data_IF_557774145673
#
_entry.id   IF_557774145673
#
_cell.length_a   1.000
_cell.length_b   1.000
_cell.length_c   1.000
_cell.angle_alpha   90.00
_cell.angle_beta   90.00
_cell.angle_gamma   90.00
#
_symmetry.space_group_name_H-M   'P 1'
#
loop_
_entity.id
_entity.type
_entity.pdbx_description
1 polymer ?
#
# COMPACT_ATOMS: atom_id res chain seq x y z
N UNK A 1 36.03 1.14 -55.75
CA UNK A 1 35.80 -0.08 -55.37
C UNK A 1 35.49 1.10 -53.84
N UNK A 2 34.73 0.32 -52.74
CA UNK A 2 34.00 0.59 -51.91
C UNK A 2 32.65 1.23 -51.61
N UNK A 3 32.03 0.49 -51.38
CA UNK A 3 30.63 1.38 -50.60
C UNK A 3 29.93 -0.19 -50.28
N UNK A 4 30.32 -1.48 -50.41
CA UNK A 4 29.53 -2.09 -50.25
C UNK A 4 29.62 -2.70 -48.35
N UNK A 5 30.77 -2.25 -47.92
CA UNK A 5 31.40 -2.68 -46.29
C UNK A 5 30.23 -2.12 -45.62
N UNK A 6 29.53 -0.72 -46.27
CA UNK A 6 29.20 0.24 -45.74
C UNK A 6 27.72 0.09 -45.11
N UNK A 7 27.21 -0.55 -46.08
CA UNK A 7 25.47 -1.60 -46.36
C UNK A 7 25.49 -2.51 -45.39
N UNK A 8 26.29 -3.26 -45.43
CA UNK A 8 26.37 -4.04 -44.60
C UNK A 8 26.56 -4.62 -42.95
N UNK A 9 27.74 -3.46 -42.61
CA UNK A 9 28.06 -3.16 -41.28
C UNK A 9 26.78 -2.46 -40.97
N UNK A 10 25.94 -1.50 -41.31
CA UNK A 10 24.71 -0.53 -41.00
C UNK A 10 23.95 -1.80 -40.76
N UNK A 11 23.45 -2.71 -41.62
CA UNK A 11 22.59 -3.98 -41.59
C UNK A 11 22.95 -4.74 -40.47
N UNK A 12 24.10 -5.03 -40.28
CA UNK A 12 23.95 -5.98 -39.05
C UNK A 12 24.20 -4.95 -37.26
N UNK A 13 24.50 -3.87 -37.75
CA UNK A 13 24.34 -3.07 -36.29
C UNK A 13 23.11 -2.43 -36.26
N UNK A 14 22.08 -2.33 -37.34
CA UNK A 14 20.51 -2.89 -36.89
C UNK A 14 20.01 -3.57 -36.56
N UNK A 15 20.29 -4.61 -36.87
CA UNK A 15 20.17 -6.05 -36.59
C UNK A 15 20.41 -6.64 -34.88
N UNK A 16 21.45 -6.16 -34.97
CA UNK A 16 22.18 -6.04 -33.18
C UNK A 16 21.10 -5.25 -32.51
N UNK A 17 20.82 -4.07 -33.00
CA UNK A 17 20.18 -3.12 -32.30
C UNK A 17 18.49 -3.48 -32.45
N UNK A 18 17.92 -4.10 -32.95
CA UNK A 18 16.63 -4.79 -32.78
C UNK A 18 17.12 -5.86 -31.64
N UNK A 19 17.93 -6.75 -32.17
CA UNK A 19 17.59 -7.72 -30.88
C UNK A 19 17.94 -7.62 -29.60
N UNK A 20 18.91 -6.64 -29.47
CA UNK A 20 19.11 -6.21 -28.16
C UNK A 20 17.66 -5.33 -27.62
N UNK A 21 16.91 -4.36 -28.47
CA UNK A 21 15.72 -4.05 -27.41
C UNK A 21 14.46 -5.25 -27.17
N UNK A 22 14.63 -5.96 -28.25
CA UNK A 22 14.13 -7.10 -28.34
C UNK A 22 14.23 -8.05 -27.15
N UNK A 23 15.49 -8.27 -26.39
CA UNK A 23 16.20 -9.01 -25.25
C UNK A 23 15.10 -8.04 -24.36
N UNK A 24 15.98 -6.64 -24.03
CA UNK A 24 15.40 -5.50 -22.91
C UNK A 24 13.88 -5.63 -22.73
N UNK A 25 12.93 -5.58 -23.42
CA UNK A 25 11.50 -5.66 -23.73
C UNK A 25 11.06 -7.42 -23.17
N UNK A 26 11.83 -8.38 -23.23
CA UNK A 26 11.91 -9.70 -22.56
C UNK A 26 11.91 -9.89 -21.34
N UNK A 27 12.92 -9.50 -20.80
CA UNK A 27 13.50 -8.90 -19.51
C UNK A 27 13.08 -7.96 -18.61
N UNK A 28 12.31 -7.21 -19.09
CA UNK A 28 11.01 -6.01 -18.76
C UNK A 28 9.94 -6.67 -18.34
N UNK A 29 9.62 -7.76 -19.28
CA UNK A 29 8.18 -8.55 -18.68
C UNK A 29 8.39 -9.35 -17.94
N UNK A 30 9.29 -10.25 -17.50
CA UNK A 30 9.91 -11.27 -16.53
C UNK A 30 10.01 -10.59 -15.24
N UNK A 31 10.46 -9.50 -15.37
CA UNK A 31 10.39 -8.82 -14.01
C UNK A 31 9.25 -8.24 -13.58
N UNK A 32 8.33 -7.87 -14.26
CA UNK A 32 6.70 -7.24 -13.73
C UNK A 32 5.95 -8.20 -12.60
N UNK A 33 7.03 -8.68 -11.39
CA UNK A 33 6.40 -9.27 -10.70
C UNK A 33 5.43 -7.76 -10.13
N UNK A 34 4.36 -7.80 -9.53
CA UNK A 34 3.88 -6.65 -8.83
C UNK A 34 4.55 -6.53 -7.45
N UNK A 35 5.07 -5.26 -7.18
CA UNK A 35 5.39 -4.89 -6.02
C UNK A 35 4.98 -5.62 -4.78
N UNK A 36 5.56 -6.85 -3.79
CA UNK A 36 4.65 -7.19 -2.47
C UNK A 36 3.91 -5.90 -2.02
N UNK A 37 3.40 -5.34 -1.55
CA UNK A 37 2.20 -4.55 -0.75
C UNK A 37 2.85 -4.96 0.61
N UNK A 38 2.50 -6.15 1.07
CA UNK A 38 2.83 -6.56 2.60
C UNK A 38 3.94 -6.54 2.76
N UNK A 39 4.60 -6.85 3.42
CA UNK A 39 6.09 -6.64 4.07
C UNK A 39 5.94 -8.06 5.19
N UNK A 40 7.13 -8.85 5.30
CA UNK A 40 7.23 -10.11 6.21
C UNK A 40 7.25 -9.81 7.29
N UNK A 41 7.24 -8.85 8.20
CA UNK A 41 6.59 -8.58 9.63
C UNK A 41 5.13 -8.19 9.52
N UNK A 42 4.56 -7.65 8.87
CA UNK A 42 3.06 -8.18 8.59
C UNK A 42 2.52 -9.01 8.46
N UNK A 43 3.32 -9.75 7.66
CA UNK A 43 2.65 -11.79 7.53
C UNK A 43 3.06 -12.15 8.87
N UNK A 44 3.79 -11.87 8.96
CA UNK A 44 4.52 -13.07 10.72
C UNK A 44 3.61 -12.51 11.42
N UNK A 45 2.68 -11.43 11.59
CA UNK A 45 1.36 -10.50 12.97
C UNK A 45 0.37 -11.06 12.08
N UNK A 46 -0.12 -11.36 10.86
CA UNK A 46 -1.14 -12.11 10.19
C UNK A 46 -0.85 -13.74 10.81
N UNK A 47 -0.25 -14.55 10.50
CA UNK A 47 0.28 -15.93 11.08
C UNK A 47 0.07 -15.96 12.78
N UNK A 48 0.95 -14.90 13.34
CA UNK A 48 0.38 -15.42 14.61
C UNK A 48 -0.77 -14.94 15.21
N UNK A 49 -1.79 -14.11 14.32
CA UNK A 49 -3.26 -14.04 14.76
C UNK A 49 -3.92 -15.30 14.43
N UNK A 50 -3.90 -15.77 13.04
CA UNK A 50 -4.65 -16.88 13.10
C UNK A 50 -4.02 -18.18 13.80
N UNK A 51 -2.82 -18.36 14.28
CA UNK A 51 -2.53 -19.62 15.04
C UNK A 51 -2.82 -19.46 16.59
N UNK A 52 -3.34 -18.02 17.30
CA UNK A 52 -3.73 -17.54 18.14
C UNK A 52 -5.62 -17.71 18.19
N UNK A 53 -6.20 -17.45 16.91
CA UNK A 53 -7.60 -17.56 16.60
C UNK A 53 -7.86 -18.86 16.53
N UNK A 54 -6.93 -20.04 15.89
CA UNK A 54 -7.27 -21.46 16.14
C UNK A 54 -7.36 -22.46 16.92
N UNK A 55 -6.58 -21.46 18.29
CA UNK A 55 -6.87 -22.48 19.65
C UNK A 55 -8.40 -21.86 20.02
N UNK A 56 -8.93 -23.54 20.07
CA UNK A 56 -10.34 -23.58 20.66
C UNK A 56 -10.73 -22.87 22.06
N UNK A 57 -9.75 -23.28 23.09
CA UNK A 57 -9.73 -22.62 24.39
C UNK A 57 -9.20 -21.34 24.49
N UNK A 58 -9.41 -20.69 25.05
CA UNK A 58 -8.46 -18.98 25.34
C UNK A 58 -8.99 -18.76 26.57
N UNK A 59 -7.32 -18.28 27.01
CA UNK A 59 -7.34 -17.77 28.47
C UNK A 59 -7.51 -16.31 28.58
N UNK A 60 -8.30 -15.61 29.60
CA UNK A 60 -8.19 -13.87 29.33
C UNK A 60 -7.07 -13.06 29.51
N UNK A 61 -6.11 -14.14 28.82
CA UNK A 61 -4.71 -13.19 28.58
C UNK A 61 -4.49 -13.39 27.63
N UNK A 62 -4.80 -14.58 26.48
CA UNK A 62 -4.69 -14.62 25.18
C UNK A 62 -6.00 -14.13 24.56
N UNK A 63 -6.57 -14.04 25.35
CA UNK A 63 -7.91 -13.14 24.55
C UNK A 63 -7.45 -11.60 24.37
N UNK A 64 -6.74 -10.91 25.76
CA UNK A 64 -6.27 -9.42 25.79
C UNK A 64 -4.99 -9.63 24.64
N UNK A 65 -4.44 -10.78 24.57
CA UNK A 65 -2.91 -10.63 23.74
C UNK A 65 -3.32 -10.73 21.93
N UNK A 66 -4.42 -11.21 22.16
CA UNK A 66 -4.95 -11.34 20.36
C UNK A 66 -5.56 -9.95 19.88
N UNK A 67 -6.44 -9.34 20.84
CA UNK A 67 -6.93 -7.69 20.54
C UNK A 67 -5.58 -6.89 20.24
N UNK A 68 -4.69 -6.92 21.25
CA UNK A 68 -3.44 -6.37 20.64
C UNK A 68 -2.64 -6.46 19.83
N UNK A 69 -2.58 -7.97 18.97
CA UNK A 69 -2.13 -8.43 17.84
C UNK A 69 -2.95 -7.47 16.74
N UNK A 70 -4.59 -7.49 16.69
CA UNK A 70 -5.26 -7.05 16.02
C UNK A 70 -4.88 -5.60 15.69
N UNK A 71 -4.90 -5.08 16.94
CA UNK A 71 -4.29 -3.64 16.85
C UNK A 71 -3.11 -3.37 16.10
N UNK A 72 -2.67 -3.85 16.84
CA UNK A 72 -0.78 -4.16 15.93
C UNK A 72 -0.62 -4.31 14.34
N UNK A 73 -1.05 -5.61 13.89
CA UNK A 73 -1.75 -5.89 12.38
C UNK A 73 -2.45 -5.05 11.53
N UNK A 74 -3.65 -4.55 12.06
CA UNK A 74 -3.93 -3.70 11.24
C UNK A 74 -3.43 -1.87 10.83
N UNK A 75 -2.74 -1.83 12.42
CA UNK A 75 -1.83 -0.28 11.80
C UNK A 75 -0.58 -1.31 11.20
N UNK A 76 0.02 -1.92 11.20
CA UNK A 76 1.10 -2.59 9.96
C UNK A 76 0.71 -2.79 8.73
N UNK A 77 -0.68 -3.32 8.20
CA UNK A 77 -1.05 -3.32 7.14
C UNK A 77 -1.53 -1.78 6.60
N UNK A 78 -1.92 -0.94 7.24
CA UNK A 78 -2.01 0.40 6.91
C UNK A 78 -0.70 1.08 6.22
N UNK A 79 0.62 1.12 7.21
CA UNK A 79 1.91 1.52 7.48
C UNK A 79 1.55 0.73 5.67
N UNK A 80 1.88 -0.56 5.57
CA UNK A 80 2.30 -1.37 4.14
C UNK A 80 1.46 -0.48 3.13
N UNK A 81 0.32 -0.27 3.02
CA UNK A 81 0.11 0.34 2.52
C UNK A 81 -0.12 1.74 2.08
N UNK A 82 0.47 2.45 2.79
CA UNK A 82 1.13 3.83 2.49
C UNK A 82 2.32 3.68 2.29
N UNK A 83 3.39 3.20 2.77
CA UNK A 83 4.67 2.93 2.18
C UNK A 83 4.70 2.91 0.28
N UNK A 84 3.61 1.29 -0.08
CA UNK A 84 3.28 1.20 -1.28
C UNK A 84 2.64 2.27 -2.32
N UNK A 85 1.79 2.72 -1.50
CA UNK A 85 1.14 4.29 -2.42
C UNK A 85 2.27 5.08 -2.43
N UNK A 86 3.62 5.41 -1.43
CA UNK A 86 4.91 6.85 -2.25
C UNK A 86 5.43 5.70 -2.91
N UNK A 87 5.45 4.41 -2.70
CA UNK A 87 6.63 4.34 -4.19
C UNK A 87 5.59 4.36 -5.62
N UNK A 88 4.47 4.24 -5.71
CA UNK A 88 4.14 4.59 -7.01
C UNK A 88 4.12 5.71 -6.80
N UNK A 89 3.97 7.04 -6.22
CA UNK A 89 3.84 8.44 -6.64
C UNK A 89 5.00 8.77 -6.77
N UNK A 90 6.19 8.27 -6.47
CA UNK A 90 7.56 8.52 -6.14
C UNK A 90 7.70 7.65 -7.87
N UNK A 91 7.67 6.92 -8.15
CA UNK A 91 7.32 6.17 -9.28
C UNK A 91 6.82 6.82 -10.47
N UNK A 92 5.97 7.57 -10.13
CA UNK A 92 5.34 8.48 -11.08
C UNK A 92 5.69 9.54 -11.79
N UNK A 93 6.66 9.67 -10.42
CA UNK A 93 7.36 11.63 -10.85
C UNK A 93 8.29 11.07 -11.28
N UNK A 94 8.79 10.01 -11.32
CA UNK A 94 10.23 9.60 -11.87
C UNK A 94 10.51 9.25 -13.18
N UNK A 95 9.59 7.94 -13.65
CA UNK A 95 9.76 7.32 -14.64
C UNK A 95 8.89 7.79 -15.43
N UNK A 96 7.54 8.19 -15.01
CA UNK A 96 6.99 9.23 -16.23
C UNK A 96 6.62 10.48 -16.49
N UNK A 97 7.32 11.27 -15.38
CA UNK A 97 7.24 12.44 -15.24
C UNK A 97 5.80 13.15 -14.93
N UNK A 98 4.85 12.59 -14.02
CA UNK A 98 3.36 12.82 -14.86
C UNK A 98 2.86 13.43 -13.31
N UNK A 99 2.88 14.56 -13.02
CA UNK A 99 2.15 14.98 -11.86
C UNK A 99 0.76 14.74 -11.92
N UNK A 100 0.18 14.82 -13.04
CA UNK A 100 -1.09 14.18 -12.90
C UNK A 100 -1.50 12.63 -12.10
N UNK A 101 -0.88 12.36 -12.38
CA UNK A 101 -0.40 10.70 -12.10
C UNK A 101 -0.19 10.34 -10.68
N UNK A 102 0.50 11.28 -10.23
CA UNK A 102 0.96 11.27 -8.84
C UNK A 102 -0.46 11.85 -8.08
N UNK A 103 -0.75 13.23 -8.65
CA UNK A 103 -1.74 13.81 -8.15
C UNK A 103 -2.89 12.60 -8.03
N UNK A 104 -3.32 12.25 -8.55
CA UNK A 104 -4.41 10.69 -8.72
C UNK A 104 -4.28 9.99 -7.46
N UNK A 105 -3.05 9.43 -7.80
CA UNK A 105 -2.75 8.46 -6.44
C UNK A 105 -2.83 9.13 -4.84
N UNK A 106 -2.46 10.66 -4.68
CA UNK A 106 -2.45 11.44 -3.74
C UNK A 106 -4.29 11.46 -3.35
N UNK A 107 -5.09 11.58 -4.66
CA UNK A 107 -6.54 11.95 -4.10
C UNK A 107 -7.02 11.11 -3.70
N UNK A 108 -7.21 10.07 -4.41
CA UNK A 108 -8.12 8.62 -4.90
C UNK A 108 -8.10 8.26 -3.16
N UNK A 109 -7.43 7.90 -2.23
CA UNK A 109 -6.95 7.72 -0.99
C UNK A 109 -6.68 8.36 -0.34
N UNK A 110 -6.31 9.59 -0.13
CA UNK A 110 -6.00 10.25 1.28
C UNK A 110 -7.46 10.87 1.68
N UNK A 111 -8.13 10.08 1.10
CA UNK A 111 -9.52 11.02 2.02
C UNK A 111 -10.05 9.85 3.21
N UNK A 112 -8.88 9.13 3.81
CA UNK A 112 -9.13 8.31 4.85
C UNK A 112 -8.56 9.26 6.13
N UNK A 113 -7.52 10.29 5.67
CA UNK A 113 -6.94 10.82 7.12
C UNK A 113 -7.59 12.15 7.26
N UNK A 114 -8.38 12.52 6.51
CA UNK A 114 -9.31 14.08 6.99
C UNK A 114 -11.16 13.27 7.44
N UNK A 115 -11.66 12.25 7.15
CA UNK A 115 -12.61 11.41 7.32
C UNK A 115 -12.96 10.73 8.61
N UNK A 116 -11.85 10.59 9.44
CA UNK A 116 -11.51 9.86 10.61
C UNK A 116 -11.38 10.66 11.75
N UNK A 117 -11.07 12.10 11.39
CA UNK A 117 -11.30 13.68 12.47
C UNK A 117 -12.14 14.14 12.49
N UNK A 118 -13.36 14.20 11.36
CA UNK A 118 -14.34 14.77 11.81
C UNK A 118 -15.61 13.93 12.67
N UNK A 119 -15.42 12.23 11.90
CA UNK A 119 -16.34 11.39 12.47
C UNK A 119 -15.97 11.26 14.11
N UNK A 120 -14.72 11.29 14.53
CA UNK A 120 -14.58 11.59 16.43
C UNK A 120 -14.87 12.50 16.86
N UNK A 121 -15.06 13.61 15.78
CA UNK A 121 -15.05 14.94 16.56
C UNK A 121 -17.10 14.98 16.94
N UNK A 122 -18.10 14.37 15.64
CA UNK A 122 -18.89 13.87 16.10
C UNK A 122 -19.68 13.06 17.21
N UNK A 123 -18.80 11.95 17.21
CA UNK A 123 -18.78 10.97 18.08
C UNK A 123 -19.10 11.54 19.62
N UNK A 124 -17.63 12.36 19.97
CA UNK A 124 -17.16 12.69 21.21
C UNK A 124 -18.22 13.97 21.74
N UNK A 125 -18.82 14.69 20.47
CA UNK A 125 -19.94 15.77 21.00
C UNK A 125 -21.54 15.18 21.18
N UNK A 126 -21.88 14.16 20.50
CA UNK A 126 -23.05 13.56 20.71
C UNK A 126 -22.91 12.40 22.02
N UNK A 127 -21.93 11.93 22.54
CA UNK A 127 -21.88 11.37 23.95
C UNK A 127 -21.90 11.96 24.59
N UNK A 128 -21.45 13.97 24.71
CA UNK A 128 -21.04 14.79 25.45
C UNK A 128 -22.79 15.37 25.78
N UNK A 129 -23.55 15.61 24.63
CA UNK A 129 -24.60 16.00 24.65
C UNK A 129 -25.77 15.14 25.25
N UNK A 130 -25.33 13.78 24.80
CA UNK A 130 -26.02 12.80 25.78
C UNK A 130 -26.35 12.67 27.19
N UNK A 131 -24.73 12.73 27.65
CA UNK A 131 -24.29 12.90 29.30
C UNK A 131 -24.63 13.77 30.08
N UNK A 132 -24.61 15.22 29.30
CA UNK A 132 -25.54 16.44 29.74
C UNK A 132 -26.57 16.38 29.65
N UNK A 133 -27.75 15.64 29.06
CA UNK A 133 -29.00 15.15 29.20
C UNK A 133 -29.45 14.10 30.03
N UNK A 134 -28.76 13.35 29.94
CA UNK A 134 -28.67 12.51 31.64
C UNK A 134 -28.68 12.95 32.89
N UNK A 135 -27.38 13.89 32.46
CA UNK A 135 -27.35 14.56 34.55
C UNK A 135 -28.20 15.25 34.44
N UNK A 136 -29.25 16.04 33.82
CA UNK A 136 -30.11 16.81 33.85
C UNK A 136 -31.69 16.36 34.96
N UNK A 137 -31.95 14.87 34.21
CA UNK A 137 -32.49 14.72 34.60
C UNK A 137 -32.84 13.66 35.40
N UNK A 138 -31.27 13.34 36.56
CA UNK A 138 -31.55 12.73 37.70
C UNK A 138 -31.16 13.96 38.59
N UNK A 139 -31.02 14.99 38.23
CA UNK A 139 -31.06 16.17 39.30
C UNK A 139 -32.18 16.74 39.56
N UNK A 140 -33.61 16.11 38.75
CA UNK A 140 -34.69 16.53 39.49
C UNK A 140 -35.73 15.52 40.64
#
# INVERSE_FOLDING_TARGET
MKNTENVQTLSSELEITITNSLEQDKAFKTSNKKPKIITEQTQELIFTCTELLSKREKSKEMRHELKELYKKTNGAIGQDHERHRRIIIERNMEKYKSSKRALKELSTHGSNARGNEKQRRYSKARNSFLLRALQKNISR
#
